data_IF_468385480942
#
_entry.id   IF_468385480942
#
_cell.length_a   1.000
_cell.length_b   1.000
_cell.length_c   1.000
_cell.angle_alpha   90.00
_cell.angle_beta   90.00
_cell.angle_gamma   90.00
#
_symmetry.space_group_name_H-M   'P 1'
#
loop_
_entity.id
_entity.type
_entity.pdbx_description
1 polymer ?
#
# COMPACT_ATOMS: atom_id res chain seq x y z
N UNK A 1 -9.74 -15.06 52.33
CA UNK A 1 -9.80 -16.20 50.88
C UNK A 1 -10.65 -16.47 50.34
N UNK A 2 -12.09 -16.59 50.98
CA UNK A 2 -12.85 -17.45 50.13
C UNK A 2 -13.48 -16.52 49.23
N UNK A 3 -13.32 -15.31 49.21
CA UNK A 3 -14.26 -14.20 48.19
C UNK A 3 -12.85 -14.45 46.74
N UNK A 4 -11.97 -14.39 46.80
CA UNK A 4 -10.93 -14.50 45.79
C UNK A 4 -11.34 -16.15 44.53
N UNK A 5 -11.67 -16.81 45.59
CA UNK A 5 -12.46 -18.23 44.70
C UNK A 5 -13.19 -18.06 43.92
N UNK A 6 -14.58 -17.32 45.17
CA UNK A 6 -15.96 -17.37 44.29
C UNK A 6 -16.09 -16.26 42.67
N UNK A 7 -14.69 -15.21 42.97
CA UNK A 7 -15.10 -14.45 41.51
C UNK A 7 -14.03 -15.18 40.27
N UNK A 8 -13.06 -16.37 40.78
CA UNK A 8 -12.48 -16.74 39.55
C UNK A 8 -13.15 -17.63 39.05
N UNK A 9 -13.83 -18.13 39.89
CA UNK A 9 -14.92 -19.14 39.30
C UNK A 9 -16.12 -18.91 38.62
N UNK A 10 -16.73 -17.99 38.91
CA UNK A 10 -17.65 -17.37 38.13
C UNK A 10 -16.58 -16.94 36.68
N UNK A 11 -15.81 -16.04 36.49
CA UNK A 11 -15.08 -15.38 35.64
C UNK A 11 -14.67 -16.58 34.12
N UNK A 12 -13.83 -17.74 35.03
CA UNK A 12 -14.06 -19.02 33.92
C UNK A 12 -15.31 -19.41 33.49
N UNK A 13 -16.22 -19.57 34.42
CA UNK A 13 -17.73 -20.26 33.66
C UNK A 13 -18.34 -19.52 32.64
N UNK A 14 -18.64 -17.90 33.03
CA UNK A 14 -18.61 -16.55 31.94
C UNK A 14 -17.83 -17.52 30.87
N UNK A 15 -16.40 -17.45 30.60
CA UNK A 15 -15.57 -17.55 29.80
C UNK A 15 -15.61 -18.41 28.88
N UNK A 16 -16.17 -19.78 29.22
CA UNK A 16 -16.93 -21.49 29.12
C UNK A 16 -18.33 -21.53 28.53
N UNK A 17 -19.06 -20.68 28.65
CA UNK A 17 -20.10 -19.87 28.60
C UNK A 17 -20.17 -19.11 26.87
N UNK A 18 -19.30 -18.18 27.02
CA UNK A 18 -19.51 -17.74 25.81
C UNK A 18 -18.63 -18.39 24.92
N UNK A 19 -17.42 -18.56 25.01
CA UNK A 19 -16.79 -19.48 23.79
C UNK A 19 -17.88 -20.98 23.44
N UNK A 20 -18.44 -21.46 24.70
CA UNK A 20 -19.36 -22.29 23.60
C UNK A 20 -20.73 -21.56 23.08
N UNK A 21 -21.08 -20.52 23.14
CA UNK A 21 -22.04 -19.40 22.69
C UNK A 21 -21.13 -18.84 21.23
N UNK A 22 -20.27 -19.27 21.24
CA UNK A 22 -19.44 -18.17 19.89
C UNK A 22 -19.45 -19.52 18.90
N UNK A 23 -18.63 -20.82 19.75
CA UNK A 23 -19.04 -21.97 18.57
C UNK A 23 -20.44 -22.72 17.94
N UNK A 24 -21.61 -21.82 18.80
CA UNK A 24 -22.59 -22.55 18.48
C UNK A 24 -22.90 -21.63 17.25
N UNK A 25 -23.03 -20.38 17.32
CA UNK A 25 -23.29 -19.67 16.76
C UNK A 25 -22.57 -18.99 15.33
N UNK A 26 -21.09 -19.50 15.55
CA UNK A 26 -20.00 -19.49 14.84
C UNK A 26 -21.04 -19.61 13.01
N UNK A 27 -21.94 -20.43 13.23
CA UNK A 27 -22.31 -21.06 11.81
C UNK A 27 -23.11 -19.73 11.18
N UNK A 28 -23.88 -19.31 11.65
CA UNK A 28 -24.99 -17.90 11.95
C UNK A 28 -23.76 -16.85 11.08
N UNK A 29 -22.63 -16.26 11.91
CA UNK A 29 -22.57 -14.97 12.03
C UNK A 29 -20.96 -14.99 11.30
N UNK A 30 -20.51 -16.07 11.09
CA UNK A 30 -19.12 -16.44 10.01
C UNK A 30 -19.22 -16.90 9.08
N UNK A 31 -20.04 -17.53 9.06
CA UNK A 31 -19.94 -19.17 7.91
C UNK A 31 -20.26 -18.18 6.84
N UNK A 32 -21.80 -17.41 6.58
CA UNK A 32 -21.76 -16.29 5.50
C UNK A 32 -20.84 -15.44 5.27
N UNK A 33 -20.21 -14.84 5.97
CA UNK A 33 -18.85 -13.89 5.03
C UNK A 33 -17.99 -14.40 4.77
N UNK A 34 -17.61 -15.88 5.03
CA UNK A 34 -16.33 -16.93 4.59
C UNK A 34 -17.12 -17.48 3.03
N UNK A 35 -18.35 -17.74 3.16
CA UNK A 35 -18.52 -17.90 1.74
C UNK A 35 -18.59 -16.45 1.03
N UNK A 36 -18.90 -15.72 1.42
CA UNK A 36 -18.94 -14.37 0.06
C UNK A 36 -17.38 -14.41 0.05
N UNK A 37 -16.56 -14.46 0.72
CA UNK A 37 -15.17 -14.27 0.34
C UNK A 37 -14.36 -15.26 -0.32
N UNK A 38 -14.85 -16.26 -0.28
CA UNK A 38 -14.68 -17.90 -0.76
C UNK A 38 -14.82 -17.46 -2.55
N UNK A 39 -16.45 -17.09 -2.48
CA UNK A 39 -17.03 -17.02 -3.87
C UNK A 39 -15.55 -15.43 -4.36
N UNK A 40 -16.25 -14.84 -3.87
CA UNK A 40 -15.63 -13.32 -4.66
C UNK A 40 -13.97 -13.23 -4.51
N UNK A 41 -12.81 -14.07 -3.67
CA UNK A 41 -11.83 -13.83 -3.81
C UNK A 41 -11.17 -15.23 -3.76
N UNK A 42 -10.90 -15.92 -3.07
CA UNK A 42 -10.27 -17.33 -3.39
C UNK A 42 -10.72 -17.95 -4.18
N UNK A 43 -11.93 -18.15 -4.95
CA UNK A 43 -12.27 -19.17 -6.49
C UNK A 43 -11.57 -18.33 -7.06
N UNK A 44 -12.08 -16.99 -7.37
CA UNK A 44 -11.47 -16.42 -8.64
C UNK A 44 -9.43 -16.09 -8.61
N UNK A 45 -9.48 -15.88 -7.53
CA UNK A 45 -7.68 -16.43 -7.17
C UNK A 45 -7.39 -17.94 -7.65
N UNK A 46 -7.58 -18.20 -7.42
CA UNK A 46 -6.96 -20.06 -7.72
C UNK A 46 -7.08 -20.69 -8.69
N UNK A 47 -8.21 -19.76 -9.73
CA UNK A 47 -9.11 -19.83 -11.02
C UNK A 47 -7.48 -19.33 -11.78
N UNK A 48 -7.22 -17.87 -11.08
CA UNK A 48 -6.32 -17.27 -11.80
C UNK A 48 -5.04 -17.66 -12.00
N UNK A 49 -4.74 -18.53 -10.88
CA UNK A 49 -3.35 -19.38 -10.86
C UNK A 49 -3.22 -20.40 -11.90
N UNK A 50 -4.42 -21.00 -12.09
CA UNK A 50 -4.71 -22.25 -13.23
C UNK A 50 -4.69 -21.79 -14.28
N UNK A 51 -5.40 -20.43 -14.47
CA UNK A 51 -5.68 -19.63 -16.00
C UNK A 51 -3.97 -19.00 -16.66
N UNK A 52 -3.20 -18.97 -15.70
CA UNK A 52 -1.47 -18.40 -15.78
C UNK A 52 -0.83 -19.23 -16.74
N UNK A 53 -1.48 -20.85 -16.43
CA UNK A 53 -0.99 -22.39 -17.04
C UNK A 53 -1.49 -21.95 -18.25
N UNK A 54 -2.29 -21.80 -18.80
CA UNK A 54 -3.46 -22.26 -19.84
C UNK A 54 -3.04 -21.20 -20.66
N UNK A 55 -3.17 -21.07 -22.36
CA UNK A 55 -4.12 -20.69 -22.83
C UNK A 55 -5.14 -20.60 -23.21
N UNK A 56 -6.31 -19.15 -23.54
CA UNK A 56 -7.25 -19.01 -23.36
C UNK A 56 -8.09 -17.82 -23.15
N UNK A 57 -9.16 -17.88 -23.93
CA UNK A 57 -9.83 -16.46 -23.90
C UNK A 57 -11.11 -16.21 -23.40
N UNK A 58 -11.72 -17.71 -22.85
CA UNK A 58 -12.78 -17.96 -21.46
C UNK A 58 -12.38 -18.89 -21.34
N UNK A 59 -12.82 -18.93 -19.91
CA UNK A 59 -12.60 -19.46 -18.45
C UNK A 59 -12.71 -21.18 -19.10
N UNK A 60 -14.20 -21.63 -19.75
CA UNK A 60 -14.68 -22.84 -20.32
C UNK A 60 -13.54 -22.82 -21.85
N UNK A 61 -12.83 -22.16 -22.46
CA UNK A 61 -11.94 -22.37 -23.37
C UNK A 61 -10.98 -22.09 -22.99
N UNK A 62 -10.14 -23.31 -22.08
CA UNK A 62 -8.95 -23.03 -21.93
C UNK A 62 -8.05 -24.63 -22.60
N UNK A 63 -6.65 -24.29 -23.20
CA UNK A 63 -5.78 -25.15 -23.12
C UNK A 63 -4.78 -24.91 -22.31
N UNK A 64 -4.14 -25.98 -21.64
CA UNK A 64 -2.86 -26.39 -20.91
C UNK A 64 -1.78 -26.28 -21.73
N UNK A 65 -1.13 -25.09 -21.27
CA UNK A 65 0.63 -24.79 -21.97
C UNK A 65 1.71 -24.86 -20.99
N UNK A 66 1.53 -25.32 -20.13
CA UNK A 66 2.53 -25.67 -18.92
C UNK A 66 3.22 -23.88 -18.34
N UNK A 67 4.53 -24.04 -18.83
CA UNK A 67 5.55 -22.91 -18.53
C UNK A 67 5.59 -21.77 -19.31
N UNK A 68 4.78 -21.93 -20.72
CA UNK A 68 5.13 -21.18 -22.04
C UNK A 68 4.60 -20.01 -21.74
N UNK A 69 3.27 -19.50 -20.68
CA UNK A 69 2.79 -18.15 -20.44
C UNK A 69 4.50 -17.02 -20.16
N UNK A 70 4.88 -17.86 -18.97
CA UNK A 70 5.40 -17.25 -18.44
C UNK A 70 6.97 -17.26 -19.04
N UNK A 71 7.21 -18.14 -19.64
CA UNK A 71 8.76 -17.51 -20.45
C UNK A 71 8.22 -16.81 -21.69
N UNK A 72 6.99 -16.60 -22.27
CA UNK A 72 6.62 -15.29 -23.12
C UNK A 72 6.43 -13.95 -22.15
N UNK A 73 5.97 -13.81 -20.84
CA UNK A 73 6.28 -12.68 -19.93
C UNK A 73 7.65 -12.27 -19.99
N UNK A 74 8.87 -13.38 -19.69
CA UNK A 74 9.72 -12.85 -19.55
C UNK A 74 11.16 -12.91 -20.37
N UNK A 75 10.76 -13.32 -21.76
CA UNK A 75 11.13 -14.22 -23.13
C UNK A 75 11.05 -13.11 -24.01
N UNK A 76 11.75 -12.22 -24.97
CA UNK A 76 11.46 -11.70 -26.38
C UNK A 76 10.53 -10.25 -26.11
N UNK A 77 10.30 -10.16 -24.80
CA UNK A 77 9.42 -8.67 -24.60
C UNK A 77 10.46 -7.53 -23.22
N UNK A 78 10.58 -6.75 -23.60
CA UNK A 78 11.73 -6.01 -22.13
C UNK A 78 10.52 -5.80 -21.58
N UNK A 79 9.29 -5.11 -22.30
CA UNK A 79 8.07 -4.08 -21.91
C UNK A 79 7.82 -4.12 -20.10
N UNK A 80 7.93 -6.05 -20.07
CA UNK A 80 7.72 -6.46 -18.27
C UNK A 80 8.99 -5.88 -17.11
N UNK A 81 9.88 -6.14 -18.04
CA UNK A 81 11.35 -6.38 -17.49
C UNK A 81 11.35 -4.47 -16.67
N UNK A 82 11.62 -3.62 -17.79
CA UNK A 82 11.20 -2.22 -18.08
C UNK A 82 10.05 -1.85 -16.83
N UNK A 83 8.78 -2.15 -16.77
CA UNK A 83 7.85 -1.76 -15.95
C UNK A 83 7.87 -2.03 -14.58
N UNK A 84 8.52 -3.91 -14.16
CA UNK A 84 9.22 -3.51 -13.19
C UNK A 84 10.32 -3.08 -12.47
N UNK A 85 11.33 -2.41 -12.82
CA UNK A 85 12.28 -2.00 -12.86
C UNK A 85 12.11 -0.52 -12.57
N UNK A 86 10.60 0.05 -13.43
CA UNK A 86 10.38 1.30 -12.99
C UNK A 86 9.33 1.49 -12.01
N UNK A 87 8.65 0.32 -12.11
CA UNK A 87 8.18 0.40 -10.32
C UNK A 87 8.90 0.51 -9.25
N UNK A 88 9.79 -0.58 -9.19
CA UNK A 88 10.59 -0.78 -8.07
C UNK A 88 11.35 0.74 -7.86
N UNK A 89 11.87 1.20 -8.30
CA UNK A 89 12.43 2.80 -8.43
C UNK A 89 11.71 4.06 -7.98
N UNK A 90 10.25 3.65 -8.42
CA UNK A 90 9.12 4.40 -7.85
C UNK A 90 8.45 4.25 -6.95
N UNK A 91 8.74 3.00 -6.61
CA UNK A 91 8.27 2.60 -4.76
C UNK A 91 9.07 2.92 -3.89
N UNK A 92 10.70 3.06 -4.17
CA UNK A 92 11.51 3.27 -3.45
C UNK A 92 11.43 5.03 -3.04
N UNK A 93 11.40 5.33 -3.72
CA UNK A 93 11.21 6.77 -3.81
C UNK A 93 9.90 7.21 -3.13
N UNK A 94 8.64 6.66 -3.65
CA UNK A 94 7.45 7.21 -3.05
C UNK A 94 7.74 7.12 -1.33
N UNK A 95 8.10 5.63 -1.22
CA UNK A 95 7.76 4.99 0.14
C UNK A 95 8.76 6.26 0.99
N UNK A 96 10.30 6.36 0.65
CA UNK A 96 10.79 7.85 1.32
C UNK A 96 10.02 8.41 1.14
N UNK A 97 10.13 9.64 0.34
CA UNK A 97 9.30 10.69 -0.11
C UNK A 97 7.86 10.61 1.14
N UNK A 98 6.87 10.03 0.68
CA UNK A 98 6.00 10.12 1.54
C UNK A 98 5.84 10.17 2.87
N UNK A 99 6.45 8.96 3.09
CA UNK A 99 6.75 8.67 4.82
C UNK A 99 7.48 9.59 5.99
N UNK A 100 8.57 11.01 4.84
CA UNK A 100 9.24 11.63 5.16
C UNK A 100 8.43 12.78 5.35
N UNK A 101 7.56 13.31 4.16
CA UNK A 101 6.88 14.35 4.46
C UNK A 101 5.41 13.85 5.70
N UNK A 102 5.11 12.73 5.77
CA UNK A 102 4.14 12.46 6.53
C UNK A 102 4.41 12.67 7.89
N UNK A 103 5.49 12.10 8.64
CA UNK A 103 6.33 12.11 9.09
C UNK A 103 6.79 13.86 9.60
N UNK A 104 6.73 14.79 9.28
CA UNK A 104 7.13 15.96 9.09
C UNK A 104 5.93 16.87 9.37
N UNK A 105 5.17 16.29 8.68
CA UNK A 105 3.70 16.79 8.86
C UNK A 105 3.09 16.41 10.40
N UNK A 106 3.01 15.23 10.67
CA UNK A 106 2.94 14.93 12.14
C UNK A 106 3.40 15.63 13.62
N UNK A 107 4.46 15.32 13.14
CA UNK A 107 5.64 16.44 14.20
C UNK A 107 4.91 17.94 14.48
N UNK A 108 4.69 18.58 13.08
CA UNK A 108 4.31 20.01 13.54
C UNK A 108 3.05 19.59 14.44
N UNK A 109 2.21 18.86 13.43
CA UNK A 109 0.86 19.53 14.10
C UNK A 109 0.43 18.45 15.31
N UNK A 110 1.53 17.93 15.95
CA UNK A 110 1.29 17.58 17.35
C UNK A 110 2.09 18.76 18.61
N UNK A 111 2.24 19.79 18.05
CA UNK A 111 2.92 20.80 18.54
C UNK A 111 2.18 21.78 19.22
N UNK A 112 0.69 21.31 19.17
CA UNK A 112 -0.52 22.45 19.56
C UNK A 112 -0.75 23.27 18.62
N UNK A 113 -0.42 23.62 17.55
CA UNK A 113 -0.89 24.70 17.05
C UNK A 113 -2.35 24.93 16.88
N UNK A 114 -2.59 26.12 16.37
CA UNK A 114 -4.21 27.11 16.41
C UNK A 114 -4.25 26.44 15.04
N UNK A 115 -5.60 25.73 14.80
CA UNK A 115 -5.97 24.93 13.78
C UNK A 115 -5.57 23.88 12.98
N UNK A 116 -4.97 22.99 13.87
CA UNK A 116 -4.65 21.61 13.29
C UNK A 116 -5.51 20.52 13.07
N UNK A 117 -6.93 20.77 13.36
CA UNK A 117 -7.64 20.02 13.03
C UNK A 117 -8.03 20.61 11.75
N UNK A 118 -8.12 22.04 10.92
CA UNK A 118 -8.20 22.14 9.45
C UNK A 118 -7.16 21.60 9.02
N UNK A 119 -6.33 21.79 9.14
CA UNK A 119 -4.29 21.00 8.87
C UNK A 119 -4.88 19.44 8.17
N UNK A 120 -4.99 18.70 9.32
CA UNK A 120 -5.41 17.59 9.06
C UNK A 120 -6.48 17.37 8.21
N UNK A 121 -7.63 18.04 8.14
CA UNK A 121 -8.61 18.02 7.20
C UNK A 121 -8.20 17.63 5.62
N UNK A 122 -7.35 19.13 5.59
CA UNK A 122 -7.11 19.76 4.04
C UNK A 122 -6.50 18.58 3.31
N UNK A 123 -5.22 18.26 4.32
CA UNK A 123 -4.22 17.24 3.88
C UNK A 123 -4.71 16.09 3.83
N UNK A 124 -5.17 15.50 4.59
CA UNK A 124 -6.35 14.26 3.74
C UNK A 124 -7.02 14.12 3.03
N UNK A 125 -7.61 14.97 2.47
CA UNK A 125 -8.74 15.49 1.51
C UNK A 125 -8.39 14.95 0.47
N UNK A 126 -7.11 14.94 -0.49
CA UNK A 126 -6.51 14.28 -1.34
C UNK A 126 -6.47 13.00 -1.49
N UNK A 127 -6.60 12.21 -0.27
CA UNK A 127 -6.91 10.63 -0.50
C UNK A 127 -8.17 10.33 -0.59
N UNK A 128 -8.78 11.32 -0.58
CA UNK A 128 -10.80 10.85 -0.88
C UNK A 128 -10.65 10.89 -2.57
N UNK A 129 -9.93 11.48 -3.19
CA UNK A 129 -10.36 11.43 -4.56
C UNK A 129 -9.77 10.43 -5.38
N UNK A 130 -10.93 9.53 -6.18
CA UNK A 130 -10.69 8.68 -7.25
C UNK A 130 -9.58 8.80 -8.16
N UNK A 131 -8.72 7.99 -8.08
CA UNK A 131 -7.08 7.91 -8.40
C UNK A 131 -6.96 7.93 -10.44
N UNK A 132 -7.88 7.69 -10.89
CA UNK A 132 -8.32 7.77 -12.48
C UNK A 132 -8.44 9.80 -12.63
N UNK A 133 -9.44 9.74 -11.72
CA UNK A 133 -9.85 11.56 -11.73
C UNK A 133 -8.58 12.29 -11.40
N UNK A 134 -8.26 12.38 -10.12
CA UNK A 134 -6.90 12.50 -9.56
C UNK A 134 -5.87 12.47 -10.91
N UNK A 135 -5.19 11.51 -11.43
CA UNK A 135 -4.22 11.35 -12.42
C UNK A 135 -4.53 12.56 -13.87
N UNK A 136 -5.86 12.88 -14.57
CA UNK A 136 -5.99 13.28 -15.48
C UNK A 136 -6.42 15.24 -14.68
N UNK A 137 -6.44 15.32 -13.31
CA UNK A 137 -6.31 16.90 -12.81
C UNK A 137 -4.83 16.93 -13.00
N UNK A 138 -4.56 16.09 -12.37
CA UNK A 138 -2.68 16.74 -12.39
C UNK A 138 -1.90 16.61 -13.71
N UNK A 139 -2.47 15.68 -14.69
CA UNK A 139 -1.91 15.45 -15.67
C UNK A 139 -2.59 17.18 -16.69
N UNK A 140 -3.41 17.88 -16.25
CA UNK A 140 -3.71 19.09 -16.92
C UNK A 140 -2.79 20.13 -15.81
N UNK A 141 -2.68 19.94 -14.81
CA UNK A 141 -1.87 20.90 -13.77
C UNK A 141 -0.52 20.95 -14.41
N UNK A 142 0.37 19.88 -14.61
CA UNK A 142 1.68 19.87 -14.77
C UNK A 142 1.80 20.06 -16.26
N UNK A 143 0.90 19.70 -17.55
CA UNK A 143 0.73 20.17 -18.65
C UNK A 143 0.73 21.81 -18.51
N UNK A 144 -0.07 22.44 -17.91
CA UNK A 144 -0.21 23.88 -18.09
C UNK A 144 1.31 24.81 -17.42
N UNK A 145 1.89 23.78 -16.87
CA UNK A 145 3.82 24.49 -16.71
C UNK A 145 4.14 23.68 -17.34
N UNK A 146 4.32 22.96 -18.37
CA UNK A 146 5.40 22.37 -18.71
C UNK A 146 5.26 22.89 -20.42
N UNK A 147 4.09 23.05 -20.85
CA UNK A 147 3.96 23.88 -22.05
C UNK A 147 4.47 24.95 -22.34
N UNK A 148 4.45 25.76 -21.36
CA UNK A 148 5.38 26.78 -21.20
C UNK A 148 6.71 26.36 -21.60
N UNK A 149 7.51 25.54 -21.49
CA UNK A 149 8.74 24.93 -22.09
C UNK A 149 8.78 24.45 -23.57
N UNK A 150 7.59 24.27 -24.15
CA UNK A 150 7.51 23.70 -25.33
C UNK A 150 7.54 22.08 -25.14
N UNK A 151 7.33 21.34 -23.96
CA UNK A 151 6.98 19.62 -23.73
C UNK A 151 5.87 19.74 -23.19
N UNK A 152 4.87 18.54 -22.92
CA UNK A 152 4.11 17.79 -22.12
C UNK A 152 4.74 17.03 -20.89
N UNK A 153 3.72 16.05 -19.97
CA UNK A 153 4.34 14.97 -19.35
C UNK A 153 4.56 13.76 -20.11
N UNK A 154 4.46 13.53 -21.27
CA UNK A 154 4.61 12.16 -22.20
C UNK A 154 5.87 12.44 -22.84
N UNK A 155 6.76 13.82 -22.80
CA UNK A 155 7.80 14.33 -23.71
C UNK A 155 9.02 13.44 -23.55
N UNK A 156 8.71 12.81 -22.01
CA UNK A 156 10.34 12.02 -21.35
C UNK A 156 9.74 11.23 -20.28
N UNK A 157 10.70 10.14 -19.93
CA UNK A 157 9.80 9.44 -18.67
C UNK A 157 10.28 9.71 -17.79
N UNK A 158 10.89 10.64 -17.78
CA UNK A 158 11.96 11.72 -16.66
C UNK A 158 10.62 12.17 -16.02
N UNK A 159 9.35 13.12 -16.79
CA UNK A 159 8.63 14.05 -16.27
C UNK A 159 7.49 13.04 -16.00
N UNK A 160 7.44 12.15 -16.36
CA UNK A 160 6.12 11.01 -16.30
C UNK A 160 6.74 10.60 -14.67
N UNK A 161 7.69 9.73 -14.07
CA UNK A 161 8.16 9.62 -13.32
C UNK A 161 7.52 10.97 -12.30
N UNK A 162 8.59 11.61 -12.36
CA UNK A 162 8.29 12.92 -11.18
C UNK A 162 7.16 13.15 -10.82
N UNK A 163 6.08 13.48 -11.87
CA UNK A 163 4.48 13.43 -11.98
C UNK A 163 3.86 12.50 -11.23
N UNK A 164 4.29 11.58 -11.78
CA UNK A 164 2.97 10.31 -10.77
C UNK A 164 4.14 10.46 -8.97
N UNK A 165 5.55 10.85 -8.97
CA UNK A 165 5.65 10.66 -7.58
C UNK A 165 5.28 12.12 -6.60
N UNK A 166 5.38 13.16 -8.04
CA UNK A 166 4.41 14.24 -6.87
C UNK A 166 2.89 13.87 -6.45
N UNK A 167 2.37 13.80 -7.21
CA UNK A 167 0.79 12.92 -7.35
C UNK A 167 0.54 12.57 -6.02
N UNK A 168 1.35 11.07 -6.10
CA UNK A 168 1.35 10.32 -4.87
C UNK A 168 1.65 10.89 -3.61
N UNK A 169 3.03 11.59 -3.36
CA UNK A 169 3.24 12.49 -2.39
C UNK A 169 1.56 13.21 -2.18
N UNK A 170 1.41 14.23 -2.60
CA UNK A 170 0.44 14.88 -2.23
C UNK A 170 -0.98 13.98 -1.92
N UNK A 171 -1.45 13.26 -2.35
CA UNK A 171 -2.05 11.96 -2.48
C UNK A 171 -2.23 11.59 -0.73
N UNK A 172 -1.00 10.92 -0.78
CA UNK A 172 -0.59 9.61 0.36
C UNK A 172 -0.44 10.60 1.66
N UNK A 173 0.37 11.43 1.55
CA UNK A 173 0.96 12.12 2.40
C UNK A 173 0.10 12.49 3.89
N UNK A 174 -0.91 13.05 3.53
CA UNK A 174 -1.89 13.57 4.36
C UNK A 174 -2.85 12.18 5.31
N UNK A 175 -2.81 11.12 4.45
CA UNK A 175 -3.57 9.68 5.09
C UNK A 175 -1.85 9.32 5.75
N UNK A 176 -1.11 9.33 5.77
CA UNK A 176 -0.20 8.59 6.51
C UNK A 176 -0.02 9.76 7.99
N UNK A 177 0.55 10.81 7.55
CA UNK A 177 0.21 11.81 8.70
C UNK A 177 -0.64 11.52 9.82
N UNK A 178 -1.73 11.30 9.55
CA UNK A 178 -2.71 10.91 10.21
C UNK A 178 -2.50 9.49 11.49
N UNK A 179 -2.18 8.23 10.45
CA UNK A 179 -1.33 7.00 11.62
C UNK A 179 0.29 7.89 12.22
N UNK A 180 0.75 8.74 11.55
CA UNK A 180 2.08 9.23 12.60
C UNK A 180 1.20 9.66 13.75
N UNK A 181 0.66 10.75 13.35
CA UNK A 181 0.02 11.31 14.34
C UNK A 181 -0.04 10.93 15.70
N UNK A 182 -1.35 9.73 15.24
CA UNK A 182 -1.96 8.70 16.35
C UNK A 182 -1.00 8.08 17.05
N UNK A 183 -0.02 7.54 16.57
CA UNK A 183 1.44 6.94 17.12
C UNK A 183 2.40 7.90 18.10
N UNK A 184 2.19 9.11 17.93
CA UNK A 184 3.52 10.08 18.35
C UNK A 184 2.19 10.76 19.66
N UNK A 185 0.74 10.42 19.50
CA UNK A 185 0.29 10.81 20.95
C UNK A 185 0.08 9.97 21.73
N UNK A 186 0.08 8.77 21.61
CA UNK A 186 0.43 7.55 22.10
C UNK A 186 1.23 7.54 23.10
N UNK A 187 2.49 8.07 22.76
CA UNK A 187 3.98 8.39 23.75
C UNK A 187 3.67 9.34 25.10
N UNK A 188 3.66 8.22 26.19
CA UNK A 188 3.61 9.08 27.26
C UNK A 188 4.00 10.61 27.71
N UNK A 189 3.75 11.82 28.21
CA UNK A 189 3.89 12.72 28.32
C UNK A 189 5.37 12.48 29.63
N UNK A 190 5.68 11.25 30.25
CA UNK A 190 6.48 11.15 31.57
C UNK A 190 7.72 10.98 31.09
N UNK A 191 7.65 10.03 29.60
CA UNK A 191 8.94 9.83 28.45
C UNK A 191 9.53 10.92 28.38
N UNK A 192 8.65 11.53 27.79
CA UNK A 192 9.10 12.88 27.05
C UNK A 192 10.28 14.02 28.68
N UNK A 193 9.37 13.85 29.14
CA UNK A 193 9.45 14.78 30.64
C UNK A 193 10.84 14.23 31.41
N UNK A 194 10.92 13.11 30.96
CA UNK A 194 12.33 12.47 31.71
C UNK A 194 13.40 12.68 31.02
N UNK A 195 13.21 12.55 29.43
CA UNK A 195 14.26 12.43 28.58
C UNK A 195 14.89 13.99 28.90
N UNK A 196 13.95 15.38 29.18
CA UNK A 196 14.30 16.71 29.31
C UNK A 196 14.59 16.78 30.88
N UNK A 197 14.83 15.83 32.35
CA UNK A 197 15.15 16.03 32.59
C UNK A 197 16.47 15.69 33.24
N UNK A 198 16.93 14.57 32.04
CA UNK A 198 18.16 13.84 31.43
C UNK A 198 18.91 15.15 30.74
N UNK A 199 18.70 15.93 30.67
CA UNK A 199 18.93 17.15 29.75
C UNK A 199 19.46 17.21 28.34
N UNK A 200 18.47 16.02 27.44
CA UNK A 200 18.16 15.27 26.30
C UNK A 200 17.80 16.91 25.48
N UNK A 201 18.62 17.08 24.38
CA UNK A 201 17.80 18.29 23.34
C UNK A 201 16.84 17.56 22.85
N UNK A 202 16.00 18.62 21.88
CA UNK A 202 14.90 17.90 20.89
C UNK A 202 15.29 16.77 19.83
N UNK A 203 16.22 16.69 19.16
CA UNK A 203 16.80 16.20 18.58
C UNK A 203 17.10 14.78 19.03
N UNK A 204 17.95 14.86 20.17
CA UNK A 204 18.37 13.62 20.76
C UNK A 204 17.18 12.51 21.57
N UNK A 205 15.49 13.70 21.99
CA UNK A 205 14.50 13.19 22.33
C UNK A 205 13.78 12.64 21.44
N UNK A 206 13.98 13.39 19.70
CA UNK A 206 13.23 12.39 18.84
C UNK A 206 13.95 11.32 18.29
N UNK A 207 15.25 11.37 18.00
CA UNK A 207 16.00 9.61 17.84
C UNK A 207 15.86 9.14 19.04
N UNK A 208 15.96 9.01 20.32
CA UNK A 208 16.44 8.00 21.24
C UNK A 208 14.71 7.99 21.90
N UNK A 209 13.65 8.70 21.69
CA UNK A 209 12.74 8.49 22.47
C UNK A 209 11.31 8.26 21.19
N UNK A 210 11.07 9.80 20.59
CA UNK A 210 10.17 9.47 19.40
C UNK A 210 9.84 8.50 18.23
N UNK A 211 11.20 8.65 17.93
CA UNK A 211 10.98 7.43 16.50
C UNK A 211 10.99 5.96 17.28
N UNK A 212 11.69 5.75 18.46
CA UNK A 212 11.72 4.18 18.74
C UNK A 212 10.70 3.58 18.97
N UNK A 213 9.59 4.83 19.99
CA UNK A 213 8.12 4.80 20.66
C UNK A 213 7.13 4.67 18.85
N UNK A 214 7.48 5.31 18.01
CA UNK A 214 6.59 5.29 16.87
C UNK A 214 6.54 4.52 15.90
N UNK A 215 7.82 3.74 16.18
CA UNK A 215 8.03 2.42 15.21
C UNK A 215 7.01 1.73 14.68
N UNK A 216 5.66 1.28 15.24
CA UNK A 216 4.81 0.89 15.08
C UNK A 216 4.18 1.10 13.79
N UNK A 217 4.21 2.48 14.51
CA UNK A 217 3.47 3.82 13.14
C UNK A 217 4.42 3.68 11.67
N UNK A 218 5.62 3.18 11.94
CA UNK A 218 6.59 3.71 10.86
C UNK A 218 6.21 2.14 9.76
N UNK A 219 6.05 1.31 10.72
CA UNK A 219 5.91 -0.20 10.35
C UNK A 219 4.57 -0.18 8.63
N UNK A 220 3.75 0.43 9.85
CA UNK A 220 2.25 0.53 9.11
C UNK A 220 1.79 1.45 7.76
N UNK A 221 2.77 2.59 8.33
CA UNK A 221 2.69 3.84 7.03
C UNK A 221 3.49 2.99 5.70
N UNK A 222 4.69 2.33 6.25
CA UNK A 222 5.82 1.82 4.97
C UNK A 222 5.01 0.79 4.39
N UNK A 223 4.76 0.01 5.01
CA UNK A 223 3.54 -1.63 4.61
C UNK A 223 2.64 -0.60 3.77
N UNK A 224 1.84 -0.20 4.05
CA UNK A 224 0.74 0.74 3.12
C UNK A 224 1.55 1.74 1.97
N UNK A 225 2.40 2.46 1.95
CA UNK A 225 2.79 3.00 1.21
C UNK A 225 3.13 1.84 -0.16
N UNK A 226 4.45 1.52 0.59
CA UNK A 226 5.07 0.35 -0.23
C UNK A 226 3.83 -0.67 -1.22
N UNK A 227 2.53 -1.19 -0.68
CA UNK A 227 2.12 -1.84 -1.38
C UNK A 227 0.83 -0.86 -2.52
N UNK A 228 0.40 0.47 -1.82
CA UNK A 228 -0.10 0.89 -2.52
C UNK A 228 0.32 1.67 -3.80
N UNK A 229 1.97 1.83 -3.96
CA UNK A 229 3.02 2.11 -4.93
C UNK A 229 3.37 1.27 -5.71
N UNK A 230 3.25 -0.19 -5.25
CA UNK A 230 3.35 -1.61 -6.33
C UNK A 230 1.96 -1.76 -7.17
N UNK A 231 0.78 -1.27 -6.38
CA UNK A 231 -0.23 -1.41 -7.14
C UNK A 231 -1.23 -0.51 -7.86
N UNK A 232 -0.35 0.59 -8.23
CA UNK A 232 -0.70 2.09 -8.83
C UNK A 232 -0.88 1.70 -10.22
N UNK A 233 -1.90 2.02 -10.55
CA UNK A 233 -2.39 1.87 -11.97
C UNK A 233 -3.73 2.82 -12.09
N UNK A 234 -4.28 3.55 -11.74
CA UNK A 234 -5.53 4.30 -11.72
C UNK A 234 -4.91 5.86 -12.32
N UNK A 235 -3.64 6.36 -11.00
CA UNK A 235 -2.81 7.48 -11.60
C UNK A 235 -2.16 6.85 -12.87
N UNK A 236 -1.66 6.08 -12.60
CA UNK A 236 -0.12 5.68 -14.13
C UNK A 236 -1.10 5.65 -15.26
N UNK A 237 -2.02 5.45 -15.09
CA UNK A 237 -2.95 5.00 -16.61
C UNK A 237 -4.02 6.60 -16.79
N UNK A 238 -3.69 7.17 -16.06
CA UNK A 238 -5.05 8.90 -16.61
C UNK A 238 -3.68 9.41 -16.20
N UNK A 239 -2.45 9.69 -15.61
CA UNK A 239 -1.12 10.71 -15.81
C UNK A 239 -0.73 10.81 -17.13
N UNK A 240 -0.22 9.85 -17.25
CA UNK A 240 0.87 9.32 -18.71
C UNK A 240 0.46 8.05 -19.23
N UNK A 241 -0.59 7.00 -18.74
CA UNK A 241 -0.73 6.34 -19.75
C UNK A 241 0.30 4.89 -20.36
N UNK A 242 1.51 5.14 -19.57
CA UNK A 242 2.56 4.68 -19.93
C UNK A 242 3.68 5.42 -20.72
N UNK A 243 2.91 6.52 -21.43
CA UNK A 243 3.99 7.07 -22.55
C UNK A 243 5.19 8.41 -21.12
N UNK A 244 6.18 8.06 -22.85
CA UNK A 244 6.99 7.71 -24.16
C UNK A 244 6.86 6.38 -24.18
N UNK A 245 6.46 5.25 -24.90
CA UNK A 245 6.75 4.49 -25.89
C UNK A 245 6.84 3.34 -24.52
N UNK A 246 5.83 3.30 -23.76
CA UNK A 246 5.71 2.30 -22.23
C UNK A 246 6.81 2.30 -21.16
N UNK A 247 7.81 3.97 -21.15
CA UNK A 247 9.09 3.74 -20.67
C UNK A 247 8.50 4.21 -18.97
N UNK A 248 6.97 4.67 -19.40
CA UNK A 248 6.65 4.94 -17.47
C UNK A 248 5.37 3.91 -17.06
N UNK A 249 5.11 2.95 -17.51
CA UNK A 249 4.06 2.03 -17.69
C UNK A 249 5.00 1.23 -16.08
N UNK A 250 4.07 1.25 -15.41
CA UNK A 250 3.68 0.31 -13.95
C UNK A 250 3.63 -1.17 -14.56
N UNK A 251 3.88 -2.14 -13.26
CA UNK A 251 3.85 -3.39 -13.54
C UNK A 251 1.91 -3.79 -13.51
N UNK A 252 1.09 -3.16 -12.75
CA UNK A 252 -0.08 -3.29 -13.01
C UNK A 252 -0.46 -2.69 -14.37
N UNK A 253 -0.21 -1.33 -14.52
CA UNK A 253 -0.62 -1.18 -16.27
C UNK A 253 -0.19 -2.13 -17.28
N UNK A 254 1.15 -2.60 -17.19
CA UNK A 254 1.65 -3.84 -18.19
C UNK A 254 0.73 -4.83 -18.31
N UNK A 255 0.44 -5.31 -17.26
CA UNK A 255 -0.59 -6.41 -16.91
C UNK A 255 -1.89 -6.30 -17.72
N UNK A 256 -2.17 -5.21 -17.26
CA UNK A 256 -3.13 -4.44 -17.85
C UNK A 256 -3.33 -4.77 -19.78
N UNK A 257 -2.43 -4.00 -20.12
CA UNK A 257 -2.31 -3.95 -21.27
C UNK A 257 -2.29 -5.11 -22.29
N UNK A 258 -1.08 -6.17 -21.18
CA UNK A 258 -1.14 -7.09 -21.77
C UNK A 258 -2.11 -8.37 -22.11
N UNK A 259 -3.45 -8.17 -20.66
CA UNK A 259 -4.61 -9.11 -20.83
C UNK A 259 -5.47 -8.81 -21.85
N UNK A 260 -5.43 -7.09 -21.70
CA UNK A 260 -7.10 -6.50 -22.53
C UNK A 260 -6.54 -6.06 -24.11
N UNK A 261 -4.82 -5.44 -24.00
CA UNK A 261 -4.57 -4.54 -25.54
C UNK A 261 -4.06 -5.88 -26.56
N UNK A 262 -3.94 -7.34 -26.08
CA UNK A 262 -3.36 -8.38 -26.85
C UNK A 262 -4.01 -9.53 -26.94
N UNK A 263 -5.47 -9.37 -28.35
CA UNK A 263 -5.42 -11.08 -27.95
C UNK A 263 -5.18 -12.49 -28.52
N UNK A 264 -4.99 -13.21 -27.51
CA UNK A 264 -4.05 -14.33 -27.39
C UNK A 264 -3.06 -14.28 -26.34
N UNK A 265 -2.99 -13.04 -25.72
CA UNK A 265 -2.27 -13.13 -24.90
C UNK A 265 -2.48 -12.89 -23.28
N UNK A 266 -3.74 -13.20 -23.20
CA UNK A 266 -4.96 -13.51 -22.01
C UNK A 266 -4.06 -14.44 -20.95
N UNK A 267 -3.70 -15.09 -21.13
CA UNK A 267 -2.40 -16.17 -20.93
C UNK A 267 -1.46 -15.89 -19.56
N UNK A 268 -0.81 -15.25 -20.95
CA UNK A 268 0.54 -14.29 -20.81
C UNK A 268 0.59 -12.75 -19.01
N UNK A 269 -0.55 -11.88 -19.65
CA UNK A 269 -1.50 -11.31 -18.64
C UNK A 269 -1.67 -12.03 -17.78
N UNK A 270 -2.29 -12.90 -17.13
CA UNK A 270 -2.35 -13.39 -16.06
C UNK A 270 -1.28 -14.23 -15.04
N UNK A 271 0.27 -14.78 -15.98
CA UNK A 271 1.04 -15.00 -15.69
C UNK A 271 1.72 -13.91 -14.90
N UNK A 272 2.18 -12.96 -15.77
CA UNK A 272 2.75 -11.28 -15.09
C UNK A 272 1.84 -11.30 -13.61
N UNK A 273 0.81 -11.36 -13.69
CA UNK A 273 -0.51 -10.65 -12.78
C UNK A 273 0.14 -11.74 -11.44
N UNK A 274 0.27 -13.20 -11.52
CA UNK A 274 0.76 -14.24 -11.03
C UNK A 274 1.93 -13.72 -10.08
N UNK A 275 2.88 -13.22 -11.17
CA UNK A 275 4.57 -13.09 -10.86
C UNK A 275 4.34 -11.57 -9.84
N UNK A 276 3.68 -10.74 -10.54
CA UNK A 276 3.75 -9.88 -9.99
C UNK A 276 3.02 -10.12 -8.43
N UNK A 277 1.77 -10.59 -8.15
CA UNK A 277 1.26 -11.03 -6.40
C UNK A 277 2.23 -11.58 -5.86
N UNK A 278 3.36 -12.54 -5.97
CA UNK A 278 4.33 -13.40 -5.37
C UNK A 278 5.17 -12.37 -4.88
N UNK A 279 5.67 -11.38 -6.33
CA UNK A 279 6.94 -10.28 -6.05
C UNK A 279 6.47 -9.59 -4.54
N UNK A 280 4.92 -9.27 -4.60
CA UNK A 280 4.48 -7.52 -3.61
C UNK A 280 4.42 -8.69 -2.69
N UNK A 281 3.82 -10.05 -2.86
CA UNK A 281 4.08 -10.40 -1.34
C UNK A 281 5.13 -10.76 -0.45
N UNK A 282 6.19 -11.05 -1.06
CA UNK A 282 7.38 -11.73 -0.74
C UNK A 282 7.91 -10.40 -0.03
N UNK A 283 7.82 -8.87 -0.54
CA UNK A 283 8.77 -7.82 -0.23
C UNK A 283 7.69 -7.27 0.71
N UNK A 284 6.35 -7.05 0.79
CA UNK A 284 5.63 -6.83 2.30
C UNK A 284 5.95 -8.16 3.32
N UNK A 285 6.20 -9.22 3.16
CA UNK A 285 6.78 -10.09 4.12
C UNK A 285 7.86 -9.27 4.88
N UNK A 286 9.32 -9.46 3.71
CA UNK A 286 10.62 -9.05 4.20
C UNK A 286 10.16 -7.75 4.90
N UNK A 287 9.63 -7.03 4.18
CA UNK A 287 9.41 -5.62 5.44
C UNK A 287 8.75 -5.20 6.22
N UNK A 288 7.78 -6.49 6.60
CA UNK A 288 6.90 -6.33 7.87
C UNK A 288 8.09 -7.27 8.51
N UNK A 289 8.67 -8.49 7.94
CA UNK A 289 10.01 -8.58 9.07
C UNK A 289 11.00 -8.07 10.13
N UNK A 290 11.52 -7.38 9.04
CA UNK A 290 12.19 -6.59 9.37
C UNK A 290 12.34 -5.09 10.26
N UNK A 291 10.92 -4.60 9.79
CA UNK A 291 10.49 -3.47 10.76
C UNK A 291 9.98 -3.99 11.98
N UNK A 292 9.01 -5.55 12.42
CA UNK A 292 8.41 -5.56 13.41
C UNK A 292 9.51 -5.91 14.93
N UNK A 293 10.96 -6.29 14.32
CA UNK A 293 11.97 -6.48 14.92
C UNK A 293 12.56 -5.53 15.66
N UNK A 294 12.56 -3.86 15.08
CA UNK A 294 12.76 -2.92 15.64
C UNK A 294 11.50 -1.89 16.48
N UNK A 295 10.07 -2.72 16.51
CA UNK A 295 9.46 -2.64 17.57
C UNK A 295 9.49 -2.45 18.83
N UNK A 296 9.68 -1.22 19.94
CA UNK A 296 9.47 -1.69 21.58
C UNK A 296 8.28 -1.96 21.76
N UNK A 297 8.42 -3.05 22.62
CA UNK A 297 6.99 -3.65 23.19
C UNK A 297 6.96 -2.72 24.53
N UNK A 298 5.53 -1.78 24.35
CA UNK A 298 4.92 -0.92 25.03
C UNK A 298 4.20 -1.29 25.78
#
# INVERSE_FOLDING_TARGET
FMLRGFFYTNLNYKGENMERALKKYFVIFALPTLIAFAISFLIPFFLGIYLSFTEFTTVTNSTWVGFENYKKAFVGNPDFLNALWFTLKFTVVSVISINLIAFIFALLLTRGLKGTNIFRTVFFMPNLIGGIVLGYIWQIIINGVLLNFGVDITFSAKYGFWGLVVLMNWQLAGYMMIIYIAGIQNISSDLKEAAQIDGANSFQTLMNVTIPMVMPSITICTFLTLTNSFKLFDQNFALTGGAPAKQTAMLALDIYNTFYGRIGFEGVGQAKAVVFFIMVALIAFVQLYITRRKEVES
#
